data_IF_631475619273
#
_entry.id   IF_631475619273
#
_cell.length_a   1.000
_cell.length_b   1.000
_cell.length_c   1.000
_cell.angle_alpha   90.00
_cell.angle_beta   90.00
_cell.angle_gamma   90.00
#
_symmetry.space_group_name_H-M   'P 1'
#
loop_
_entity.id
_entity.type
_entity.pdbx_description
1 polymer ?
#
# COMPACT_ATOMS: atom_id res chain seq x y z
N UNK A 1 -3.10 15.31 39.64
CA UNK A 1 -3.81 14.57 38.43
C UNK A 1 -3.22 13.05 37.39
N UNK A 2 -3.95 12.20 37.03
CA UNK A 2 -3.27 11.09 36.52
C UNK A 2 -2.86 11.79 35.28
N UNK A 3 -1.40 11.32 34.39
CA UNK A 3 -1.08 11.73 33.37
C UNK A 3 -2.11 10.69 32.37
N UNK A 4 -2.99 11.15 31.99
CA UNK A 4 -4.00 10.55 31.33
C UNK A 4 -3.18 10.62 29.80
N UNK A 5 -3.01 11.84 29.63
CA UNK A 5 -2.20 11.25 28.07
C UNK A 5 -0.76 10.28 27.58
N UNK A 6 -0.45 10.29 28.92
CA UNK A 6 0.93 8.97 29.25
C UNK A 6 0.25 7.82 29.28
N UNK A 7 -1.23 7.15 30.24
CA UNK A 7 -1.52 6.02 30.70
C UNK A 7 -2.23 5.52 29.45
N UNK A 8 -2.88 6.29 28.38
CA UNK A 8 -3.69 6.33 27.14
C UNK A 8 -2.15 5.74 25.97
N UNK A 9 -1.02 6.28 25.49
CA UNK A 9 -0.21 6.11 24.66
C UNK A 9 0.03 4.82 25.35
N UNK A 10 0.47 4.11 26.69
CA UNK A 10 0.55 3.24 26.86
C UNK A 10 0.00 1.88 26.48
N UNK A 11 -1.57 1.99 26.38
CA UNK A 11 -2.44 1.19 26.34
C UNK A 11 -2.32 1.12 24.57
N UNK A 12 -1.90 2.05 23.37
CA UNK A 12 -2.07 1.98 22.27
C UNK A 12 -0.97 1.15 22.13
N UNK A 13 0.28 1.41 22.55
CA UNK A 13 1.92 0.91 22.66
C UNK A 13 0.95 -0.95 22.62
N UNK A 14 0.62 -0.90 23.93
CA UNK A 14 0.12 -2.66 24.23
C UNK A 14 -0.52 -3.23 23.32
N UNK A 15 -1.91 -2.94 22.58
CA UNK A 15 -2.79 -3.31 21.50
C UNK A 15 -2.04 -2.98 20.43
N UNK A 16 -1.05 -2.35 19.99
CA UNK A 16 0.13 -2.52 18.87
C UNK A 16 0.83 -3.66 19.06
N UNK A 17 1.33 -4.08 19.99
CA UNK A 17 2.24 -4.88 20.52
C UNK A 17 1.42 -6.47 20.41
N UNK A 18 0.12 -6.01 20.85
CA UNK A 18 -0.56 -7.73 20.47
C UNK A 18 -0.59 -7.66 18.70
N UNK A 19 -0.96 -6.51 18.30
CA UNK A 19 -0.82 -7.39 16.73
C UNK A 19 0.28 -7.31 16.20
N UNK A 20 1.25 -6.74 16.25
CA UNK A 20 3.20 -7.80 16.30
C UNK A 20 3.02 -8.79 16.52
N UNK A 21 2.68 -9.36 17.72
CA UNK A 21 2.57 -10.90 18.06
C UNK A 21 1.62 -11.58 17.74
N UNK A 22 0.52 -11.51 17.17
CA UNK A 22 0.01 -12.05 16.29
C UNK A 22 0.03 -12.20 14.78
N UNK A 23 1.20 -11.00 14.17
CA UNK A 23 1.38 -11.13 12.76
C UNK A 23 2.93 -11.32 12.84
N UNK A 24 3.47 -11.56 13.58
CA UNK A 24 5.00 -11.37 13.61
C UNK A 24 6.01 -10.49 13.03
N UNK A 25 5.47 -9.28 12.74
CA UNK A 25 5.67 -7.92 12.19
C UNK A 25 5.05 -7.06 11.90
N UNK A 26 5.78 -6.17 12.21
CA UNK A 26 4.60 -4.74 11.97
C UNK A 26 3.16 -4.56 11.43
N UNK A 27 1.37 -4.38 11.65
CA UNK A 27 1.16 -4.20 10.89
C UNK A 27 1.17 -2.85 10.02
N UNK A 28 0.54 -3.29 9.29
CA UNK A 28 0.02 -1.61 8.24
C UNK A 28 -1.21 -1.45 8.75
N UNK A 29 -1.72 -0.37 8.56
CA UNK A 29 -2.78 0.54 9.09
C UNK A 29 -3.88 -0.31 8.82
N UNK A 30 -4.38 -0.50 7.65
CA UNK A 30 -5.35 -1.48 7.96
C UNK A 30 -5.80 -2.76 8.37
N UNK A 31 -4.82 -3.71 8.42
CA UNK A 31 -4.52 -4.86 9.48
C UNK A 31 -4.59 -4.58 10.50
N UNK A 32 -3.53 -3.54 11.05
CA UNK A 32 -4.08 -3.19 12.33
C UNK A 32 -5.87 -2.24 12.91
N UNK A 33 -6.29 -1.73 11.85
CA UNK A 33 -7.46 -1.30 11.89
C UNK A 33 -8.70 -2.79 12.06
N UNK A 34 -8.65 -3.57 11.29
CA UNK A 34 -9.53 -4.77 11.14
C UNK A 34 -9.54 -5.40 12.53
N UNK A 35 -8.66 -5.42 13.55
CA UNK A 35 -8.58 -6.11 14.77
C UNK A 35 -7.66 -5.16 16.31
N UNK A 36 -7.40 -4.26 16.10
CA UNK A 36 -7.11 -3.16 16.70
C UNK A 36 -8.16 -2.49 17.57
N UNK A 37 -7.70 -1.74 18.76
CA UNK A 37 -8.46 -1.28 19.74
C UNK A 37 -8.95 -0.20 19.33
N UNK A 38 -7.72 0.92 18.53
CA UNK A 38 -7.99 2.17 18.58
C UNK A 38 -7.70 2.17 16.72
N UNK A 39 -8.29 3.72 16.59
CA UNK A 39 -8.15 3.85 15.34
C UNK A 39 -7.18 4.34 15.50
N UNK A 40 -6.57 4.49 13.23
CA UNK A 40 -5.42 5.45 12.85
C UNK A 40 -5.37 7.04 13.13
N UNK A 41 -6.66 7.36 13.54
CA UNK A 41 -6.42 8.94 13.69
C UNK A 41 -6.46 8.94 15.35
N UNK A 42 -6.09 7.91 16.12
CA UNK A 42 -6.22 8.09 17.47
C UNK A 42 -4.34 8.32 17.80
N UNK A 43 -4.00 6.85 17.10
CA UNK A 43 -2.61 6.49 16.69
C UNK A 43 -1.41 8.16 15.68
N UNK A 44 -2.02 8.47 14.48
CA UNK A 44 -1.78 9.94 14.01
C UNK A 44 -1.52 11.03 15.18
N UNK A 45 -2.78 11.09 16.40
CA UNK A 45 -2.23 11.97 17.26
C UNK A 45 -1.68 12.16 18.00
N UNK A 46 -1.46 10.71 18.81
CA UNK A 46 -0.75 10.72 20.14
C UNK A 46 0.78 10.60 19.11
N UNK A 47 0.97 10.05 18.21
CA UNK A 47 2.40 9.43 18.02
C UNK A 47 2.87 10.47 16.91
N UNK A 48 2.11 11.31 16.31
CA UNK A 48 2.21 12.31 15.09
C UNK A 48 2.00 11.05 13.75
N UNK A 49 2.61 10.05 13.47
CA UNK A 49 2.40 9.07 12.29
C UNK A 49 2.31 7.90 12.84
N UNK A 50 2.15 7.09 11.80
CA UNK A 50 1.86 5.57 11.53
C UNK A 50 3.62 4.73 11.99
N UNK A 51 4.33 5.30 11.39
CA UNK A 51 6.07 4.69 11.34
C UNK A 51 6.65 5.74 13.16
N UNK A 52 5.98 6.78 13.91
CA UNK A 52 6.20 7.13 14.90
C UNK A 52 5.58 6.37 16.19
N UNK A 53 4.59 5.48 16.02
CA UNK A 53 3.88 4.83 16.90
C UNK A 53 4.72 3.43 16.66
N UNK A 54 5.25 2.79 15.44
CA UNK A 54 6.67 1.62 15.13
C UNK A 54 7.59 2.15 16.13
N UNK A 55 7.87 3.44 16.26
CA UNK A 55 9.23 3.79 16.43
C UNK A 55 9.22 3.79 18.47
N UNK A 56 8.28 4.59 18.96
CA UNK A 56 8.02 4.27 19.99
C UNK A 56 7.41 2.76 20.59
N UNK A 57 6.74 1.96 20.11
CA UNK A 57 6.70 0.45 20.13
C UNK A 57 7.86 -0.01 20.17
N UNK A 58 8.89 0.39 19.66
CA UNK A 58 10.05 -0.31 19.19
C UNK A 58 10.87 0.19 20.82
N UNK A 59 10.99 1.55 20.93
CA UNK A 59 11.82 2.44 22.25
C UNK A 59 10.86 1.63 23.46
N UNK A 60 10.16 1.54 23.60
CA UNK A 60 9.25 0.63 24.79
C UNK A 60 9.70 -0.73 25.13
N UNK A 61 9.63 -0.85 24.14
CA UNK A 61 9.81 -2.60 24.47
C UNK A 61 11.23 -3.47 24.79
N UNK A 62 12.36 -2.40 25.02
CA UNK A 62 13.34 -2.51 25.62
C UNK A 62 13.82 -3.34 25.04
N UNK A 63 14.42 -4.31 24.27
CA UNK A 63 15.07 -5.17 24.03
C UNK A 63 14.49 -5.95 23.00
N UNK A 64 15.59 -6.80 21.71
CA UNK A 64 15.15 -7.48 21.00
C UNK A 64 15.20 -8.99 20.90
N UNK A 65 15.46 -9.12 22.14
CA UNK A 65 15.69 -10.47 22.74
C UNK A 65 14.82 -11.61 22.79
N UNK A 66 13.24 -10.61 23.35
CA UNK A 66 12.15 -11.58 23.19
C UNK A 66 11.36 -11.29 22.05
N UNK A 67 11.93 -11.13 20.92
CA UNK A 67 10.82 -10.35 19.56
C UNK A 67 10.92 -12.15 19.02
N UNK A 68 9.79 -11.66 18.14
CA UNK A 68 10.11 -13.12 16.95
C UNK A 68 11.17 -12.95 16.05
N UNK A 69 12.53 -13.45 15.76
CA UNK A 69 13.54 -13.57 14.23
C UNK A 69 12.88 -12.35 13.35
N UNK A 70 11.23 -12.58 12.76
CA UNK A 70 11.29 -11.90 11.53
C UNK A 70 11.32 -10.17 12.25
N UNK A 71 10.51 -9.92 13.02
CA UNK A 71 10.33 -8.73 13.77
C UNK A 71 11.97 -8.12 14.13
N UNK A 72 13.11 -9.13 14.50
CA UNK A 72 14.44 -8.44 14.92
C UNK A 72 15.02 -8.42 13.59
N UNK A 73 15.04 -8.91 12.76
CA UNK A 73 15.20 -8.42 11.34
C UNK A 73 14.83 -7.15 10.46
N UNK A 74 13.79 -7.01 10.43
CA UNK A 74 12.49 -6.42 10.23
C UNK A 74 13.19 -4.93 10.73
N UNK A 75 13.45 -4.86 11.94
CA UNK A 75 14.07 -3.76 12.31
C UNK A 75 15.35 -3.19 12.37
N UNK A 76 16.52 -4.24 12.12
CA UNK A 76 17.70 -4.81 12.02
C UNK A 76 18.02 -3.54 10.41
N UNK A 77 16.98 -4.31 9.00
CA UNK A 77 16.72 -3.53 8.29
C UNK A 77 16.27 -2.21 8.55
N UNK A 78 15.58 -1.85 8.88
CA UNK A 78 15.07 0.09 9.09
C UNK A 78 16.27 0.77 9.61
N UNK A 79 16.81 0.01 10.53
CA UNK A 79 18.51 0.87 10.98
C UNK A 79 19.65 0.41 9.99
N UNK A 80 19.50 -0.38 9.01
CA UNK A 80 20.32 -0.16 8.17
C UNK A 80 20.23 1.26 6.97
N UNK A 81 18.93 2.20 7.65
CA UNK A 81 19.01 3.66 6.92
C UNK A 81 20.30 4.66 7.08
N UNK A 82 21.25 4.31 6.68
CA UNK A 82 22.48 4.50 6.94
C UNK A 82 22.39 6.81 6.70
N UNK A 83 21.21 6.83 5.53
CA UNK A 83 21.56 8.06 5.63
C UNK A 83 19.99 9.06 5.36
N UNK A 84 20.11 9.68 6.25
CA UNK A 84 18.82 10.63 6.05
C UNK A 84 17.93 10.95 4.84
N UNK A 85 17.23 11.14 3.93
CA UNK A 85 16.64 11.20 2.87
C UNK A 85 16.96 12.69 2.76
N UNK A 86 17.10 13.74 1.65
CA UNK A 86 16.89 15.05 1.37
C UNK A 86 15.64 15.39 0.89
N UNK A 87 15.20 16.30 1.85
CA UNK A 87 14.27 17.40 1.35
C UNK A 87 13.69 17.45 -0.19
N UNK A 88 15.04 17.68 -0.85
CA UNK A 88 14.87 18.16 -1.98
C UNK A 88 14.69 17.02 -3.09
N UNK A 89 14.89 16.06 -2.96
CA UNK A 89 14.65 14.92 -3.50
C UNK A 89 13.05 13.73 -3.16
N UNK A 90 12.26 13.55 -3.68
CA UNK A 90 11.51 12.75 -3.45
C UNK A 90 11.79 11.03 -3.22
N UNK A 91 11.16 10.19 -2.18
CA UNK A 91 11.73 9.06 -2.24
C UNK A 91 11.08 8.35 -2.95
N UNK A 92 11.84 7.31 -3.97
CA UNK A 92 11.63 6.41 -5.11
C UNK A 92 11.58 5.15 -4.44
N UNK A 93 10.90 4.06 -4.60
CA UNK A 93 10.37 2.58 -3.88
C UNK A 93 11.35 1.70 -4.48
N UNK A 94 11.23 0.47 -4.22
CA UNK A 94 11.69 -0.56 -4.48
C UNK A 94 12.29 -0.21 -6.07
N UNK A 95 13.65 -0.92 -6.78
CA UNK A 95 13.62 -1.06 -7.94
C UNK A 95 12.63 -2.15 -8.77
N UNK A 96 11.96 -2.34 -10.00
CA UNK A 96 11.12 -2.53 -10.63
C UNK A 96 11.73 -3.02 -12.12
N UNK A 97 12.42 -2.32 -12.21
CA UNK A 97 13.14 -2.04 -13.98
C UNK A 97 12.22 -2.31 -14.85
N UNK A 98 10.86 -1.78 -15.28
CA UNK A 98 9.92 -1.85 -16.30
C UNK A 98 10.02 -0.58 -16.99
N UNK A 99 10.82 -0.77 -18.16
CA UNK A 99 10.72 0.00 -19.12
C UNK A 99 11.55 1.42 -18.89
N UNK A 100 11.20 2.57 -18.66
CA UNK A 100 11.03 3.92 -18.01
C UNK A 100 10.86 4.14 -16.80
N UNK A 101 10.63 2.79 -16.23
CA UNK A 101 9.96 3.06 -14.72
C UNK A 101 10.57 2.29 -13.91
N UNK A 102 11.71 2.94 -13.11
CA UNK A 102 13.07 1.88 -12.47
C UNK A 102 12.65 1.45 -11.20
N UNK A 103 11.44 2.49 -10.50
CA UNK A 103 10.86 2.30 -8.88
C UNK A 103 9.62 2.09 -9.14
N UNK A 104 9.46 1.27 -8.15
CA UNK A 104 7.46 0.98 -7.64
C UNK A 104 7.39 2.17 -7.77
N UNK A 105 5.81 1.96 -8.21
CA UNK A 105 4.63 3.61 -7.57
C UNK A 105 5.12 3.62 -6.18
N UNK A 106 5.10 5.10 -5.82
CA UNK A 106 5.02 5.46 -4.17
C UNK A 106 3.72 6.58 -3.79
N UNK A 107 2.68 6.73 -5.00
CA UNK A 107 1.88 7.04 -5.39
C UNK A 107 0.73 6.79 -6.26
N UNK A 108 -0.67 7.29 -6.42
CA UNK A 108 -1.67 6.82 -7.32
C UNK A 108 -0.79 7.44 -8.43
N UNK A 109 -0.37 8.70 -9.06
CA UNK A 109 0.08 8.95 -9.84
C UNK A 109 1.08 8.27 -11.20
N UNK A 110 1.98 7.40 -9.96
CA UNK A 110 2.57 6.66 -10.14
C UNK A 110 2.35 4.84 -10.75
N UNK A 111 1.33 5.05 -9.78
CA UNK A 111 0.15 3.34 -10.80
C UNK A 111 -0.25 3.98 -12.29
N UNK A 112 -0.91 4.98 -12.21
CA UNK A 112 -1.83 5.75 -13.75
C UNK A 112 -0.81 5.75 -14.82
N UNK A 113 0.55 5.89 -14.48
CA UNK A 113 1.76 6.19 -15.43
C UNK A 113 2.35 4.55 -15.56
N UNK A 114 2.43 3.85 -14.91
CA UNK A 114 2.78 2.19 -15.20
C UNK A 114 1.59 1.52 -15.72
N UNK A 115 0.52 1.49 -14.91
CA UNK A 115 -1.04 1.10 -15.95
C UNK A 115 -0.52 1.44 -18.03
N UNK A 116 -0.35 2.43 -17.75
CA UNK A 116 -0.23 3.42 -19.19
C UNK A 116 0.93 2.39 -20.21
N UNK A 117 2.03 2.52 -19.19
CA UNK A 117 2.87 1.51 -19.65
C UNK A 117 2.41 0.17 -20.47
N UNK A 118 1.98 -0.23 -19.62
CA UNK A 118 1.42 -1.61 -19.85
C UNK A 118 -0.29 -2.09 -20.81
N UNK A 119 -1.05 -1.10 -20.24
CA UNK A 119 -2.14 -1.12 -21.06
C UNK A 119 -2.49 -2.16 -22.27
N UNK A 120 -1.61 -1.83 -22.57
CA UNK A 120 -1.46 -2.33 -24.45
C UNK A 120 -1.21 -4.08 -24.56
N UNK A 121 -0.42 -4.39 -23.92
CA UNK A 121 0.16 -5.93 -23.07
C UNK A 121 -0.83 -6.49 -22.36
N UNK A 122 -1.70 -5.61 -21.62
CA UNK A 122 -2.75 -6.45 -20.69
C UNK A 122 -4.11 -6.35 -21.18
N UNK A 123 -4.00 -5.73 -22.51
CA UNK A 123 -5.81 -5.73 -23.43
C UNK A 123 -6.52 -4.94 -23.11
N UNK A 124 -5.75 -3.44 -22.83
CA UNK A 124 -6.87 -2.44 -22.61
C UNK A 124 -6.07 -1.26 -23.70
N UNK A 125 -7.41 -0.52 -24.04
CA UNK A 125 -7.26 0.62 -24.84
C UNK A 125 -7.52 1.85 -23.60
N UNK A 126 -6.67 3.12 -23.70
CA UNK A 126 -6.97 3.67 -23.04
C UNK A 126 -7.71 4.83 -23.84
N UNK A 127 -8.63 5.46 -23.45
CA UNK A 127 -9.58 6.35 -24.52
C UNK A 127 -9.11 7.84 -23.72
N UNK A 128 -9.65 7.94 -22.18
CA UNK A 128 -9.26 9.10 -21.06
C UNK A 128 -8.77 8.84 -20.27
N UNK A 129 -8.20 10.20 -20.02
CA UNK A 129 -7.85 9.61 -18.68
C UNK A 129 -8.08 11.73 -18.05
N UNK A 130 -8.37 11.60 -16.60
CA UNK A 130 -9.24 12.76 -16.17
C UNK A 130 -9.29 12.91 -14.45
N UNK A 131 -8.77 14.15 -13.99
CA UNK A 131 -9.27 14.50 -12.60
C UNK A 131 -10.60 14.37 -12.15
N UNK A 132 -10.95 12.97 -11.70
CA UNK A 132 -12.10 12.67 -11.11
C UNK A 132 -12.99 11.58 -11.72
N UNK A 133 -13.96 11.16 -10.93
CA UNK A 133 -14.49 9.89 -11.18
C UNK A 133 -15.00 9.64 -12.25
N UNK A 134 -15.07 8.46 -13.10
CA UNK A 134 -13.92 7.54 -12.57
C UNK A 134 -12.45 8.37 -13.54
N UNK A 135 -11.50 7.90 -13.01
CA UNK A 135 -10.12 8.65 -13.53
C UNK A 135 -10.48 8.11 -14.94
N UNK A 136 -10.43 7.20 -15.43
CA UNK A 136 -9.81 6.64 -16.55
C UNK A 136 -10.68 5.91 -17.26
N UNK A 137 -11.40 6.29 -18.82
CA UNK A 137 -12.20 5.47 -19.20
C UNK A 137 -11.65 5.20 -20.83
N UNK A 138 -11.77 3.54 -20.87
CA UNK A 138 -11.14 3.22 -21.90
C UNK A 138 -12.28 1.57 -22.41
N UNK A 139 -11.72 0.63 -23.17
CA UNK A 139 -12.08 -0.73 -23.27
C UNK A 139 -10.95 -1.67 -22.89
N UNK A 140 -11.40 -3.14 -22.62
CA UNK A 140 -10.74 -4.32 -22.62
C UNK A 140 -11.56 -5.11 -23.53
N UNK A 141 -9.86 -5.83 -23.71
CA UNK A 141 -10.37 -6.91 -24.94
C UNK A 141 -10.90 -8.08 -24.31
N UNK A 142 -12.21 -8.65 -24.83
CA UNK A 142 -12.77 -9.90 -24.11
C UNK A 142 -12.99 -10.89 -25.21
N UNK A 143 -11.92 -10.62 -26.67
CA UNK A 143 -12.27 -12.01 -27.80
C UNK A 143 -11.29 -11.15 -28.64
N UNK A 144 -10.79 -12.15 -30.02
CA UNK A 144 -10.24 -12.34 -30.40
C UNK A 144 -9.79 -10.69 -31.65
N UNK A 145 -11.14 -10.35 -31.67
CA UNK A 145 -11.01 -8.42 -32.18
C UNK A 145 -12.89 -8.31 -31.81
N UNK A 146 -12.93 -7.97 -29.81
CA UNK A 146 -14.32 -8.01 -29.69
C UNK A 146 -13.28 -6.70 -28.16
N UNK A 147 -14.11 -5.88 -27.61
CA UNK A 147 -13.58 -5.17 -26.69
C UNK A 147 -14.97 -4.65 -26.32
N UNK A 148 -14.59 -4.40 -25.07
CA UNK A 148 -15.87 -3.85 -24.09
C UNK A 148 -15.73 -2.55 -23.30
N UNK A 149 -16.23 -1.73 -23.12
CA UNK A 149 -16.00 -0.56 -22.45
C UNK A 149 -16.14 -0.93 -20.90
N UNK A 150 -14.84 -0.29 -20.18
CA UNK A 150 -14.32 0.00 -18.73
C UNK A 150 -14.02 1.04 -18.22
N UNK A 151 -14.70 1.44 -16.75
CA UNK A 151 -14.38 2.44 -15.98
C UNK A 151 -13.13 2.37 -15.11
N UNK A 152 -12.22 2.77 -15.05
CA UNK A 152 -10.94 1.97 -14.19
C UNK A 152 -10.85 3.57 -13.13
N UNK A 153 -11.01 3.55 -11.95
CA UNK A 153 -10.30 4.20 -11.02
C UNK A 153 -8.75 3.59 -10.45
N UNK A 154 -8.14 4.84 -10.25
CA UNK A 154 -6.58 4.35 -10.34
C UNK A 154 -6.56 4.88 -8.22
N UNK A 155 -5.50 3.70 -8.22
CA UNK A 155 -5.28 3.76 -6.56
C UNK A 155 -4.13 3.37 -6.27
N UNK A 156 -3.02 3.95 -5.31
CA UNK A 156 -2.07 3.45 -4.35
C UNK A 156 -2.35 1.95 -3.68
N UNK A 157 -3.20 1.67 -3.21
CA UNK A 157 -3.94 0.62 -2.42
C UNK A 157 -4.95 -0.05 -2.55
N UNK A 158 -5.48 -1.09 -3.12
CA UNK A 158 -7.01 -1.43 -3.21
C UNK A 158 -8.08 -0.85 -2.19
N UNK A 159 -7.73 -0.74 -0.70
CA UNK A 159 -7.93 -0.27 0.51
C UNK A 159 -8.56 1.18 0.70
N UNK A 160 -8.37 1.77 -0.08
CA UNK A 160 -7.93 3.09 -0.50
C UNK A 160 -9.27 3.65 -1.17
N UNK A 161 -10.05 3.53 -2.28
CA UNK A 161 -11.10 3.24 -3.10
C UNK A 161 -12.19 3.79 -2.01
N UNK A 162 -12.84 4.78 -2.65
CA UNK A 162 -13.43 5.70 -1.43
C UNK A 162 -14.66 5.79 -2.92
N UNK A 163 -14.96 5.49 -3.24
CA UNK A 163 -15.98 5.68 -4.16
C UNK A 163 -17.56 4.75 -4.06
N UNK A 164 -18.00 5.61 -5.35
CA UNK A 164 -19.39 4.36 -5.13
C UNK A 164 -19.09 3.32 -6.43
N UNK A 165 -19.78 2.21 -6.32
CA UNK A 165 -19.45 1.12 -7.14
C UNK A 165 -19.70 0.93 -8.62
N UNK A 166 -21.09 1.52 -8.66
CA UNK A 166 -22.14 1.38 -9.87
C UNK A 166 -21.44 2.73 -11.18
N UNK A 167 -20.20 3.25 -10.33
CA UNK A 167 -19.82 4.37 -11.57
C UNK A 167 -18.12 3.54 -11.78
N UNK A 168 -18.10 2.33 -11.45
CA UNK A 168 -16.50 2.18 -11.26
C UNK A 168 -16.50 0.34 -12.02
N UNK A 169 -15.97 0.02 -13.17
CA UNK A 169 -15.79 -1.17 -13.20
C UNK A 169 -14.50 -2.24 -12.44
N UNK A 170 -13.66 -1.42 -12.57
CA UNK A 170 -11.95 -2.14 -12.54
C UNK A 170 -11.23 -0.75 -11.15
N UNK A 171 -10.99 -1.75 -10.82
CA UNK A 171 -9.39 -0.97 -9.83
C UNK A 171 -8.64 -1.35 -10.07
N UNK A 172 -7.98 -0.49 -10.45
CA UNK A 172 -6.25 -0.47 -10.70
C UNK A 172 -5.56 0.16 -9.87
N UNK A 173 -4.69 -0.83 -8.86
CA UNK A 173 -3.66 -0.71 -7.90
C UNK A 173 -2.18 -1.11 -7.75
N UNK A 174 -1.47 -0.49 -7.50
CA UNK A 174 -0.51 -1.02 -7.46
C UNK A 174 0.03 -2.22 -5.99
N UNK A 175 -0.60 -2.79 -5.08
CA UNK A 175 -0.98 -3.36 -4.32
C UNK A 175 -2.24 -3.57 -3.79
N UNK A 176 -2.94 -4.64 -4.09
CA UNK A 176 -3.88 -5.00 -3.66
C UNK A 176 -3.94 -5.71 -2.31
N UNK A 177 -4.26 -4.82 -0.79
CA UNK A 177 -4.56 -5.14 0.53
C UNK A 177 -5.78 -5.54 0.80
N UNK A 178 -6.85 -4.54 0.76
CA UNK A 178 -8.35 -5.14 1.33
C UNK A 178 -8.74 -4.22 0.24
N UNK A 179 -9.69 -5.51 -1.18
CA UNK A 179 -10.40 -5.37 -2.09
C UNK A 179 -11.61 -5.31 -1.60
N UNK A 180 -11.96 -3.94 -2.07
CA UNK A 180 -13.45 -3.20 -2.72
C UNK A 180 -14.48 -4.45 -2.74
N UNK A 181 -15.66 -4.73 -2.28
CA UNK A 181 -16.62 -5.84 -2.47
C UNK A 181 -17.44 -5.58 -3.25
N UNK A 182 -17.57 -6.40 -4.52
CA UNK A 182 -18.01 -6.31 -4.97
C UNK A 182 -17.51 -5.65 -7.00
N UNK A 183 -16.50 -5.45 -6.58
CA UNK A 183 -15.68 -4.72 -7.32
C UNK A 183 -14.46 -5.64 -8.40
N UNK A 184 -13.94 -5.66 -9.52
CA UNK A 184 -12.92 -6.25 -9.89
C UNK A 184 -11.41 -5.20 -9.74
N UNK A 185 -10.87 -5.58 -8.98
CA UNK A 185 -9.29 -5.20 -8.61
C UNK A 185 -8.02 -6.18 -8.94
N UNK A 186 -7.17 -5.00 -10.06
CA UNK A 186 -6.17 -5.29 -10.43
C UNK A 186 -4.96 -5.02 -10.38
N UNK A 187 -4.17 -5.66 -9.26
CA UNK A 187 -3.01 -5.36 -8.84
C UNK A 187 -1.77 -4.91 -9.93
N UNK A 188 -0.83 -4.04 -10.27
CA UNK A 188 0.23 -4.04 -11.22
C UNK A 188 1.47 -4.70 -10.48
N UNK A 189 1.44 -4.89 -9.30
CA UNK A 189 2.56 -5.80 -8.34
C UNK A 189 2.52 -7.46 -8.59
N UNK A 190 1.21 -7.04 -8.86
CA UNK A 190 1.39 -9.48 -8.69
C UNK A 190 1.49 -9.44 -10.39
N UNK A 191 0.75 -8.38 -11.48
CA UNK A 191 0.96 -8.51 -12.91
C UNK A 191 2.57 -8.19 -13.19
N UNK A 192 3.15 -7.68 -12.49
CA UNK A 192 4.47 -7.71 -12.65
C UNK A 192 5.28 -8.82 -12.53
N UNK A 193 5.29 -9.57 -11.33
CA UNK A 193 5.82 -10.51 -10.79
C UNK A 193 5.40 -11.49 -11.16
N UNK A 194 4.31 -12.19 -12.38
CA UNK A 194 3.98 -12.84 -13.14
C UNK A 194 4.34 -12.90 -14.09
N UNK A 195 4.66 -11.65 -14.76
CA UNK A 195 5.52 -11.53 -15.87
C UNK A 195 6.57 -11.93 -15.79
N UNK A 196 7.58 -11.63 -15.04
CA UNK A 196 8.98 -11.82 -14.37
C UNK A 196 9.32 -12.98 -14.31
N UNK A 197 7.93 -13.89 -14.01
CA UNK A 197 8.09 -15.72 -13.37
C UNK A 197 8.33 -16.34 -14.86
N UNK A 198 7.43 -15.62 -15.91
CA UNK A 198 7.26 -15.88 -17.28
C UNK A 198 8.44 -16.11 -18.40
N UNK A 199 8.96 -14.57 -17.99
CA UNK A 199 10.42 -13.99 -18.38
C UNK A 199 11.90 -15.32 -17.84
N UNK A 200 11.66 -15.80 -17.60
CA UNK A 200 12.82 -16.80 -16.63
C UNK A 200 12.53 -18.50 -17.15
N UNK A 201 11.36 -18.50 -17.75
CA UNK A 201 11.33 -20.10 -18.46
C UNK A 201 11.23 -20.09 -20.03
#
# INVERSE_FOLDING_TARGET
>A
GRNIDGERKEEMLEDFGRAVGRLGRFPTIGEYIDQGLFSYHTFKQAFKSWSGAQAAFVERSGGKEKWPAALRALVERQNMVTYKPSPDFPICGTVINYRAMLHEPTNEQGVVLLFGMMAEELGFIIENVRMGYPDCEGKRRVGVNSWQRVRIEFEFLSSRFEHPVEGCDLVVCWRDDVPPKGLEVMSLEKVLKEKREKQRH
#
